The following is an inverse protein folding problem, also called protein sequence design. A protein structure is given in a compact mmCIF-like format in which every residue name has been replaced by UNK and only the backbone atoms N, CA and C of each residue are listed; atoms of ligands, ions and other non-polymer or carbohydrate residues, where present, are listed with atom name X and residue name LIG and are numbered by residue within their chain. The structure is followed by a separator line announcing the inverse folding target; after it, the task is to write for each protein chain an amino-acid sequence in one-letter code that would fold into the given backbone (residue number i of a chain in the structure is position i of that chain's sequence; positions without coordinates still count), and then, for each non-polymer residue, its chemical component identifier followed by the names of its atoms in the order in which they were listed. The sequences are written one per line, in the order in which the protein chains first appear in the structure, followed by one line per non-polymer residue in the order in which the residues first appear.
data_IF_843139091777
#
_entry.id   IF_843139091777
#
_cell.length_a   1.000
_cell.length_b   1.000
_cell.length_c   1.000
_cell.angle_alpha   90.00
_cell.angle_beta   90.00
_cell.angle_gamma   90.00
#
_symmetry.space_group_name_H-M   'P 1'
#
loop_
_entity.id
_entity.type
_entity.pdbx_description
1 polymer ?
#
# COMPACT_ATOMS: atom_id res chain seq x y z
N UNK A 1 10.88 37.48 4.88
CA UNK A 1 11.02 36.24 5.65
C UNK A 1 10.92 35.29 5.33
N UNK A 2 12.11 34.23 4.92
CA UNK A 2 12.43 33.65 3.92
C UNK A 2 11.57 32.29 5.06
N UNK A 3 10.94 31.46 3.91
CA UNK A 3 10.08 30.22 4.33
C UNK A 3 11.30 29.73 3.98
N UNK A 4 11.63 28.66 5.02
CA UNK A 4 12.45 27.16 5.20
C UNK A 4 11.47 26.34 4.72
N UNK A 5 10.72 26.03 4.00
CA UNK A 5 10.22 24.95 3.60
C UNK A 5 11.39 23.64 3.72
N UNK A 6 11.31 22.62 4.63
CA UNK A 6 11.68 21.55 4.75
C UNK A 6 11.86 20.39 3.44
N UNK A 7 12.65 20.69 2.56
CA UNK A 7 12.46 20.06 1.22
C UNK A 7 13.38 19.16 2.25
N UNK A 8 12.52 17.93 1.86
CA UNK A 8 13.16 16.63 2.07
C UNK A 8 13.87 16.14 0.71
N UNK A 9 15.21 16.50 0.62
CA UNK A 9 16.10 16.32 -0.29
C UNK A 9 16.76 14.80 -0.21
N UNK A 10 15.48 14.04 -1.55
CA UNK A 10 15.94 12.62 -1.28
C UNK A 10 17.09 12.71 -2.43
N UNK A 11 17.97 12.06 -2.16
CA UNK A 11 18.53 10.91 -3.65
C UNK A 11 18.00 10.37 -3.41
N UNK A 12 17.09 9.34 -4.43
CA UNK A 12 16.94 8.64 -5.11
C UNK A 12 18.36 8.39 -5.86
N UNK A 13 19.43 6.97 -6.08
CA UNK A 13 20.00 6.95 -6.62
C UNK A 13 19.29 5.73 -7.94
N UNK A 14 18.91 6.32 -9.04
CA UNK A 14 18.30 5.45 -10.36
C UNK A 14 17.90 4.52 -10.74
N UNK A 15 16.89 3.55 -10.06
CA UNK A 15 16.33 2.78 -11.20
C UNK A 15 14.86 3.25 -11.51
N UNK A 16 14.32 2.59 -12.17
CA UNK A 16 13.09 2.36 -13.00
C UNK A 16 11.69 2.27 -12.09
N UNK A 17 12.12 2.95 -10.97
CA UNK A 17 11.05 2.45 -9.85
C UNK A 17 9.29 3.31 -10.44
N UNK A 18 8.28 2.20 -9.71
CA UNK A 18 7.11 2.60 -10.30
C UNK A 18 6.87 3.18 -9.05
N UNK A 19 5.59 3.85 -8.75
CA UNK A 19 5.22 4.83 -7.76
C UNK A 19 5.63 4.71 -6.49
N UNK A 20 6.43 6.18 -5.82
CA UNK A 20 7.42 6.15 -4.53
C UNK A 20 6.44 7.11 -4.02
N UNK A 21 5.31 6.57 -3.15
CA UNK A 21 5.07 6.89 -1.93
C UNK A 21 6.12 7.70 -0.93
N UNK A 22 6.05 9.07 -0.56
CA UNK A 22 6.67 9.36 0.61
C UNK A 22 6.74 8.92 2.12
N UNK A 23 5.82 8.17 2.34
CA UNK A 23 5.59 7.78 3.90
C UNK A 23 6.77 6.95 4.36
N UNK A 24 7.14 5.65 3.60
CA UNK A 24 8.34 5.29 4.14
C UNK A 24 9.59 5.74 4.21
N UNK A 25 9.82 6.49 3.68
CA UNK A 25 11.09 7.61 3.75
C UNK A 25 10.86 8.46 5.43
N UNK A 26 9.74 8.70 5.37
CA UNK A 26 9.26 9.75 6.58
C UNK A 26 9.40 8.20 8.06
N UNK A 27 9.29 7.47 7.69
CA UNK A 27 9.23 6.24 8.77
C UNK A 27 10.56 6.00 9.30
N UNK A 28 11.39 5.84 7.83
CA UNK A 28 13.02 5.46 7.78
C UNK A 28 13.65 6.17 8.40
N UNK A 29 13.08 7.61 8.09
CA UNK A 29 14.13 9.26 8.66
C UNK A 29 13.30 9.96 9.70
N UNK A 30 12.76 9.09 10.15
CA UNK A 30 11.45 9.76 11.36
C UNK A 30 11.31 11.25 11.29
N UNK A 31 11.43 12.16 10.05
CA UNK A 31 10.90 12.92 9.93
C UNK A 31 9.34 13.09 10.24
N UNK A 32 9.19 14.81 10.48
CA UNK A 32 7.69 15.22 11.07
C UNK A 32 6.56 14.73 9.72
N UNK A 33 5.43 13.77 9.88
CA UNK A 33 4.57 13.81 9.25
C UNK A 33 3.69 14.82 8.79
N UNK A 34 3.86 16.16 9.59
CA UNK A 34 3.26 17.23 9.44
C UNK A 34 4.01 18.45 8.65
N UNK A 35 3.24 19.11 7.87
CA UNK A 35 3.68 20.29 6.77
C UNK A 35 2.62 21.23 6.75
N UNK A 36 3.29 22.60 6.18
CA UNK A 36 2.39 23.35 5.87
C UNK A 36 1.51 23.13 4.93
N UNK A 37 -0.06 23.05 4.79
CA UNK A 37 -0.20 22.89 3.68
C UNK A 37 -0.07 24.07 2.37
N UNK A 38 0.05 23.25 1.30
CA UNK A 38 0.90 24.27 0.01
C UNK A 38 -0.23 25.39 -0.16
N UNK A 39 -0.39 26.67 -0.57
CA UNK A 39 -1.03 28.01 -1.02
C UNK A 39 -1.13 27.87 -2.43
N UNK A 40 -1.52 26.82 -2.93
CA UNK A 40 -2.19 27.16 -4.38
C UNK A 40 -3.43 28.47 -4.84
N UNK A 41 -3.30 28.82 -5.69
CA UNK A 41 -4.29 29.89 -5.98
C UNK A 41 -5.95 29.42 -6.99
N UNK A 42 -5.87 28.34 -7.49
CA UNK A 42 -7.07 27.65 -7.93
C UNK A 42 -7.35 26.30 -7.30
N UNK A 43 -8.37 25.90 -7.62
CA UNK A 43 -8.97 25.07 -6.86
C UNK A 43 -9.92 24.34 -7.70
N UNK A 44 -10.63 23.02 -7.71
CA UNK A 44 -12.06 22.44 -8.27
C UNK A 44 -12.34 21.39 -6.85
N UNK A 45 -13.62 21.71 -6.89
CA UNK A 45 -14.46 20.91 -5.85
C UNK A 45 -14.70 20.00 -6.71
N UNK A 46 -15.22 18.18 -6.19
CA UNK A 46 -15.19 17.29 -6.87
C UNK A 46 -17.10 17.33 -6.65
N UNK A 47 -17.88 16.90 -7.82
CA UNK A 47 -19.31 16.90 -8.12
C UNK A 47 -20.05 16.35 -6.69
N UNK A 48 -19.23 14.78 -6.13
CA UNK A 48 -19.90 14.72 -5.25
C UNK A 48 -19.08 14.79 -3.76
N UNK A 49 -18.82 15.76 -3.88
CA UNK A 49 -18.28 17.04 -2.68
C UNK A 49 -17.18 16.75 -1.56
N UNK A 50 -16.69 15.54 -2.14
CA UNK A 50 -15.83 14.61 -0.56
C UNK A 50 -14.41 15.49 -1.03
N UNK A 51 -13.87 15.83 -2.07
CA UNK A 51 -12.32 16.42 -2.18
C UNK A 51 -12.78 17.42 -3.00
N UNK A 52 -11.29 18.47 -2.78
CA UNK A 52 -10.81 19.39 -3.10
C UNK A 52 -9.53 19.61 -3.98
N UNK A 53 -9.31 19.62 -5.00
CA UNK A 53 -8.28 19.53 -6.09
C UNK A 53 -7.46 20.84 -5.99
N UNK A 54 -6.48 21.23 -5.58
CA UNK A 54 -5.47 22.55 -5.48
C UNK A 54 -4.40 22.65 -6.57
N UNK A 55 -4.43 23.56 -7.04
CA UNK A 55 -3.58 23.81 -7.94
C UNK A 55 -3.03 25.05 -8.84
N UNK A 56 -1.77 24.73 -9.22
CA UNK A 56 -1.74 26.08 -10.43
C UNK A 56 -2.00 25.87 -11.97
N UNK A 57 -2.15 27.05 -12.81
CA UNK A 57 -1.93 25.80 -13.84
C UNK A 57 -0.47 26.21 -14.40
N UNK A 58 -0.24 25.68 -15.39
CA UNK A 58 1.25 25.69 -16.63
C UNK A 58 1.57 26.95 -16.76
N UNK A 59 0.84 27.80 -17.10
CA UNK A 59 0.72 29.25 -17.28
C UNK A 59 1.42 30.29 -16.87
N UNK A 60 0.99 29.68 -14.89
CA UNK A 60 1.32 30.67 -13.96
C UNK A 60 2.49 30.40 -13.92
N UNK A 61 2.51 29.10 -12.95
CA UNK A 61 3.79 28.28 -12.48
C UNK A 61 4.09 27.09 -13.41
N UNK A 62 5.34 27.42 -14.40
CA UNK A 62 5.63 26.50 -15.58
C UNK A 62 6.42 24.74 -14.51
N UNK A 63 6.68 25.45 -13.73
CA UNK A 63 7.05 24.30 -12.69
C UNK A 63 6.75 23.32 -11.89
N UNK A 64 4.94 23.93 -11.57
CA UNK A 64 4.25 22.95 -10.57
C UNK A 64 2.70 23.23 -11.02
N UNK A 65 2.60 23.31 -12.39
CA UNK A 65 1.02 24.05 -12.77
C UNK A 65 0.86 22.32 -13.37
N UNK A 66 -0.76 22.13 -13.54
CA UNK A 66 -1.71 21.18 -14.37
C UNK A 66 -1.55 22.04 -15.66
N UNK A 67 -1.85 21.14 -16.68
CA UNK A 67 -2.26 21.08 -18.33
C UNK A 67 -3.22 22.47 -18.01
N UNK A 68 -3.57 23.03 -19.19
CA UNK A 68 -4.72 24.36 -18.83
C UNK A 68 -5.86 23.33 -19.71
N UNK A 69 -5.55 22.06 -20.39
CA UNK A 69 -6.56 21.80 -21.42
C UNK A 69 -7.86 21.70 -20.25
N UNK A 70 -8.93 22.09 -21.13
CA UNK A 70 -10.39 22.27 -20.59
C UNK A 70 -11.11 21.67 -22.13
N UNK A 71 -11.49 20.34 -22.20
CA UNK A 71 -11.73 19.90 -23.28
C UNK A 71 -13.63 20.20 -23.46
N UNK A 72 -14.04 20.26 -22.36
CA UNK A 72 -15.46 20.31 -22.63
C UNK A 72 -16.08 21.78 -22.44
N UNK A 73 -15.22 22.39 -22.04
CA UNK A 73 -15.45 23.83 -21.45
C UNK A 73 -16.06 24.18 -20.33
N UNK A 74 -15.78 23.08 -19.28
CA UNK A 74 -16.28 23.33 -18.10
C UNK A 74 -16.29 24.76 -16.90
N UNK A 75 -15.09 25.10 -17.47
CA UNK A 75 -14.04 26.15 -17.03
C UNK A 75 -12.95 25.41 -15.91
N UNK A 76 -12.90 24.27 -16.02
CA UNK A 76 -11.59 23.95 -15.38
C UNK A 76 -11.08 22.83 -16.04
N UNK A 77 -9.42 22.34 -15.70
CA UNK A 77 -8.80 21.90 -16.42
C UNK A 77 -8.86 20.44 -16.30
N UNK A 78 -9.12 19.94 -16.81
CA UNK A 78 -9.65 18.16 -17.34
C UNK A 78 -8.47 17.18 -16.14
N UNK A 79 -7.45 17.54 -16.44
CA UNK A 79 -6.59 16.71 -15.16
C UNK A 79 -7.36 16.99 -13.98
N UNK A 80 -7.50 18.68 -13.25
CA UNK A 80 -8.36 18.54 -12.12
C UNK A 80 -9.53 17.32 -11.98
N UNK A 81 -10.56 18.13 -12.85
CA UNK A 81 -11.22 16.76 -13.12
C UNK A 81 -11.43 15.34 -13.04
N UNK A 82 -10.17 14.74 -13.68
CA UNK A 82 -10.01 13.40 -13.61
C UNK A 82 -9.29 12.84 -12.34
N UNK A 83 -8.59 14.04 -11.67
CA UNK A 83 -7.79 13.31 -10.17
C UNK A 83 -9.29 13.51 -9.09
N UNK A 84 -10.10 13.74 -9.50
CA UNK A 84 -11.30 14.32 -8.42
C UNK A 84 -12.22 12.84 -8.84
N UNK A 85 -12.17 12.30 -10.22
CA UNK A 85 -13.18 11.10 -10.46
C UNK A 85 -12.10 9.82 -10.22
N UNK A 86 -11.15 9.79 -9.77
CA UNK A 86 -10.60 8.98 -9.60
C UNK A 86 -10.66 8.99 -7.86
N UNK A 87 -10.14 10.25 -6.97
CA UNK A 87 -10.46 9.95 -5.35
C UNK A 87 -11.72 9.84 -5.20
N UNK A 88 -13.02 10.33 -5.84
CA UNK A 88 -14.41 9.80 -5.90
C UNK A 88 -14.90 8.00 -5.61
N UNK A 89 -14.45 7.90 -7.33
CA UNK A 89 -14.40 6.21 -7.50
C UNK A 89 -13.28 5.66 -6.27
N UNK A 90 -12.46 5.54 -5.78
CA UNK A 90 -11.66 5.18 -4.87
C UNK A 90 -12.07 5.40 -3.59
N UNK A 91 -12.74 6.46 -3.35
CA UNK A 91 -13.94 6.71 -1.71
C UNK A 91 -15.33 5.93 -1.67
N UNK A 92 -15.58 5.50 -2.80
CA UNK A 92 -16.94 4.96 -2.93
C UNK A 92 -16.92 3.46 -2.57
N UNK A 93 -15.82 3.33 -3.82
CA UNK A 93 -15.09 1.71 -3.12
C UNK A 93 -14.51 1.24 -1.45
N UNK A 94 -13.69 2.13 -1.33
CA UNK A 94 -13.66 1.80 0.55
C UNK A 94 -14.58 2.42 1.65
N UNK A 95 -14.73 3.40 1.36
CA UNK A 95 -16.25 3.76 2.45
C UNK A 95 -17.30 2.73 2.23
N UNK A 96 -18.35 3.16 0.96
CA UNK A 96 -19.46 2.83 1.09
C UNK A 96 -19.65 1.58 0.41
N UNK A 97 -18.50 1.02 -0.48
CA UNK A 97 -18.44 -0.81 -0.59
C UNK A 97 -18.07 -1.51 0.18
N UNK A 98 -17.22 -1.35 0.73
CA UNK A 98 -16.52 -2.28 1.97
C UNK A 98 -16.22 -1.31 2.96
N UNK A 99 -17.24 -0.29 3.16
CA UNK A 99 -17.46 -0.03 4.66
C UNK A 99 -16.02 0.23 5.48
N UNK A 100 -15.06 1.07 4.67
CA UNK A 100 -13.99 1.92 5.90
C UNK A 100 -14.45 3.03 6.20
N UNK A 101 -13.85 3.14 7.34
CA UNK A 101 -14.31 4.61 8.18
C UNK A 101 -14.18 5.94 7.30
N UNK A 102 -14.56 6.48 7.23
CA UNK A 102 -14.56 8.08 6.03
C UNK A 102 -13.24 8.94 7.07
N UNK A 103 -12.57 9.84 5.71
CA UNK A 103 -12.07 10.68 6.57
C UNK A 103 -12.19 11.04 8.07
N UNK A 104 -11.37 11.83 8.52
CA UNK A 104 -11.32 12.86 9.98
C UNK A 104 -11.36 13.86 8.97
N UNK A 105 -12.97 14.63 9.65
CA UNK A 105 -13.10 15.75 8.94
C UNK A 105 -11.24 17.16 9.93
N UNK A 106 -11.13 18.11 9.14
CA UNK A 106 -10.01 18.81 9.15
C UNK A 106 -10.56 20.21 10.17
N UNK A 107 -12.01 20.18 9.87
CA UNK A 107 -12.42 21.15 10.69
C UNK A 107 -12.86 22.50 10.05
N UNK A 108 -12.93 22.68 8.09
CA UNK A 108 -12.66 24.24 8.02
C UNK A 108 -11.39 24.35 7.20
N UNK A 109 -10.51 23.59 7.37
CA UNK A 109 -9.14 24.12 6.72
C UNK A 109 -8.76 23.82 5.31
N UNK A 110 -8.26 24.51 4.69
CA UNK A 110 -8.57 24.54 3.00
C UNK A 110 -10.27 25.23 2.49
N UNK A 111 -10.53 25.49 3.33
CA UNK A 111 -11.84 26.47 3.35
C UNK A 111 -13.08 25.35 3.35
N UNK A 112 -12.83 24.01 3.86
CA UNK A 112 -14.56 23.80 3.95
C UNK A 112 -13.84 22.05 4.45
N UNK A 113 -14.79 21.18 4.68
CA UNK A 113 -14.36 19.62 5.97
C UNK A 113 -14.26 18.86 4.38
N UNK A 114 -13.69 19.52 3.22
CA UNK A 114 -13.62 17.85 2.49
C UNK A 114 -11.93 17.42 2.53
N UNK A 115 -11.90 16.53 2.00
CA UNK A 115 -10.39 16.43 1.88
C UNK A 115 -9.72 16.70 0.91
N UNK A 116 -8.56 17.69 1.09
CA UNK A 116 -7.88 18.51 0.23
C UNK A 116 -6.26 17.68 -0.38
N UNK A 117 -6.31 17.98 -1.61
CA UNK A 117 -5.82 17.23 -2.42
C UNK A 117 -4.66 18.25 -2.93
N UNK A 118 -3.14 18.44 -3.06
CA UNK A 118 -2.79 19.45 -3.57
C UNK A 118 -1.77 18.62 -4.59
N UNK A 119 -1.64 19.52 -6.27
CA UNK A 119 -1.07 19.06 -7.20
C UNK A 119 -0.01 20.15 -6.74
N UNK A 120 1.71 19.32 -6.78
CA UNK A 120 2.55 20.22 -6.78
C UNK A 120 3.78 19.17 -7.63
N UNK A 121 4.75 19.97 -7.66
CA UNK A 121 6.06 19.12 -8.38
C UNK A 121 6.47 18.68 -6.82
N UNK A 122 6.70 17.21 -7.06
CA UNK A 122 7.13 16.67 -6.16
C UNK A 122 8.59 16.84 -6.16
N UNK A 123 9.57 16.57 -7.15
CA UNK A 123 11.12 16.80 -7.93
C UNK A 123 11.65 16.01 -7.17
N UNK A 124 11.22 14.87 -6.16
CA UNK A 124 12.34 14.31 -5.54
C UNK A 124 11.81 12.42 -5.87
N UNK A 125 11.44 12.73 -6.91
CA UNK A 125 10.62 11.10 -7.94
C UNK A 125 9.76 10.32 -6.82
N UNK A 126 8.93 11.05 -6.04
CA UNK A 126 7.88 10.55 -5.44
C UNK A 126 6.26 11.37 -6.28
N UNK A 127 5.68 9.99 -6.07
CA UNK A 127 4.25 10.13 -6.99
C UNK A 127 3.59 11.15 -6.19
N UNK A 128 3.66 10.43 -5.05
CA UNK A 128 2.59 11.17 -3.53
C UNK A 128 3.03 11.50 -2.37
N UNK A 129 2.40 11.97 -1.70
CA UNK A 129 2.59 11.51 0.00
C UNK A 129 1.36 12.66 0.58
N UNK A 130 1.56 11.91 1.83
CA UNK A 130 0.06 11.98 2.84
C UNK A 130 0.90 12.72 3.83
N UNK A 131 0.23 13.93 4.73
CA UNK A 131 0.65 14.94 5.92
C UNK A 131 -0.47 14.94 6.62
N UNK A 132 -0.23 14.19 8.03
CA UNK A 132 -0.86 14.74 9.28
C UNK A 132 -1.33 15.71 9.25
N UNK A 133 -2.49 16.06 9.09
CA UNK A 133 -2.86 17.80 9.42
C UNK A 133 -2.95 18.62 11.16
N UNK A 134 -4.05 17.26 11.60
CA UNK A 134 -4.23 17.50 12.98
C UNK A 134 -3.89 16.03 13.83
N UNK A 135 -3.55 15.77 15.03
CA UNK A 135 -3.93 14.72 15.54
C UNK A 135 -4.91 14.51 16.27
N UNK A 136 -5.34 14.37 16.80
CA UNK A 136 -6.91 14.24 17.76
C UNK A 136 -6.32 13.28 19.13
N UNK A 137 -7.30 13.98 20.62
CA UNK A 137 -7.05 12.86 21.52
C UNK A 137 -7.16 11.29 21.34
N UNK A 138 -7.55 11.04 20.28
CA UNK A 138 -7.62 9.50 20.38
C UNK A 138 -7.06 8.73 19.65
N UNK A 139 -6.38 9.39 18.73
CA UNK A 139 -4.95 8.87 18.03
C UNK A 139 -4.90 9.05 16.39
N UNK A 140 -6.40 9.41 15.87
CA UNK A 140 -6.73 9.52 15.07
C UNK A 140 -6.50 11.03 14.17
N UNK A 141 -6.16 11.18 12.91
CA UNK A 141 -5.85 12.35 12.33
C UNK A 141 -6.10 12.65 11.23
N UNK A 142 -7.05 14.29 11.20
CA UNK A 142 -7.33 14.74 10.11
C UNK A 142 -6.14 14.78 8.89
N UNK A 143 -5.84 15.08 7.47
CA UNK A 143 -4.97 14.74 6.48
C UNK A 143 -5.37 15.09 5.34
N UNK A 144 -3.96 16.00 4.46
CA UNK A 144 -4.29 16.33 3.34
C UNK A 144 -3.47 15.41 2.43
N UNK A 145 -3.29 15.43 1.10
CA UNK A 145 -2.57 14.62 0.20
C UNK A 145 -1.79 15.51 -0.75
N UNK A 146 -0.39 15.25 -1.22
CA UNK A 146 -0.09 16.04 -2.11
C UNK A 146 0.33 15.17 -3.73
N UNK A 147 0.12 15.49 -4.74
CA UNK A 147 0.34 14.91 -5.60
C UNK A 147 1.26 15.54 -7.07
N UNK A 148 2.17 14.57 -7.65
CA UNK A 148 2.83 15.06 -8.47
C UNK A 148 2.12 15.91 -9.62
N UNK A 149 2.31 16.85 -9.94
CA UNK A 149 1.27 17.51 -10.73
C UNK A 149 1.36 17.25 -12.37
N UNK A 150 2.35 16.40 -13.00
CA UNK A 150 2.51 15.90 -14.10
C UNK A 150 2.58 14.83 -14.19
N UNK A 151 3.49 13.93 -13.92
CA UNK A 151 4.01 13.09 -13.73
C UNK A 151 5.23 13.17 -14.95
N UNK A 152 5.33 13.98 -15.71
CA UNK A 152 6.42 13.64 -16.86
C UNK A 152 8.07 13.37 -16.26
N UNK A 153 8.26 13.69 -14.98
CA UNK A 153 9.28 12.85 -14.40
C UNK A 153 9.49 11.52 -14.37
N UNK A 154 8.67 11.00 -14.61
CA UNK A 154 8.60 9.06 -14.49
C UNK A 154 8.16 8.46 -15.89
N UNK A 155 9.86 7.84 -16.11
CA UNK A 155 10.04 7.30 -17.34
C UNK A 155 8.49 6.17 -17.91
N UNK A 156 8.55 5.55 -16.98
CA UNK A 156 7.42 4.38 -16.58
C UNK A 156 6.18 5.00 -17.25
N UNK A 157 5.80 6.27 -17.02
CA UNK A 157 4.41 6.09 -17.21
C UNK A 157 4.45 7.47 -18.53
N UNK A 158 5.56 7.82 -19.23
CA UNK A 158 5.60 8.50 -20.62
C UNK A 158 4.31 8.01 -21.52
N UNK A 159 3.29 8.98 -21.63
CA UNK A 159 2.36 8.84 -22.70
C UNK A 159 1.15 7.96 -21.84
N UNK A 160 1.29 8.05 -20.89
CA UNK A 160 0.68 6.68 -19.36
C UNK A 160 0.37 7.95 -18.18
N UNK A 161 0.39 8.96 -18.24
CA UNK A 161 0.68 10.05 -16.99
C UNK A 161 -0.86 9.32 -16.32
N UNK A 162 -2.02 9.33 -17.13
CA UNK A 162 -3.93 9.45 -16.07
C UNK A 162 -3.19 7.73 -15.78
N UNK A 163 -2.88 7.15 -16.01
CA UNK A 163 -2.29 5.89 -15.19
C UNK A 163 -1.44 6.02 -13.86
N UNK A 164 -1.01 6.53 -14.08
CA UNK A 164 0.10 6.94 -13.02
C UNK A 164 -0.93 7.84 -11.76
N UNK A 165 -1.64 9.06 -12.05
CA UNK A 165 -2.41 9.86 -11.61
C UNK A 165 -3.76 8.95 -10.59
N UNK A 166 -4.21 7.76 -11.75
CA UNK A 166 -5.49 6.79 -10.77
C UNK A 166 -4.50 6.01 -9.92
N UNK A 167 -3.51 5.10 -9.91
CA UNK A 167 -3.23 4.59 -8.33
C UNK A 167 -2.36 5.51 -7.61
N UNK A 168 -1.95 6.56 -8.17
CA UNK A 168 -1.57 7.46 -6.51
C UNK A 168 -2.79 8.11 -6.16
N UNK A 169 -3.85 8.81 -6.81
CA UNK A 169 -5.14 8.28 -6.22
C UNK A 169 -5.43 7.54 -5.01
N UNK A 170 -6.14 6.73 -5.76
CA UNK A 170 -5.64 5.45 -5.01
C UNK A 170 -4.97 4.72 -3.72
N UNK A 171 -3.57 5.12 -3.61
CA UNK A 171 -2.71 4.95 -3.01
C UNK A 171 -2.98 6.07 -1.62
N UNK A 172 -2.72 7.07 -2.35
CA UNK A 172 -2.69 8.62 -0.79
C UNK A 172 -3.51 8.62 -0.48
N UNK A 173 -4.85 8.11 -1.21
CA UNK A 173 -6.48 8.50 -0.42
C UNK A 173 -6.69 7.22 0.72
N UNK A 174 -6.14 6.03 0.53
CA UNK A 174 -6.17 5.31 1.61
C UNK A 174 -5.20 5.41 2.60
N UNK A 175 -3.96 6.26 2.51
CA UNK A 175 -3.13 6.77 3.73
C UNK A 175 -4.24 8.03 4.17
N UNK A 176 -5.19 8.44 3.65
CA UNK A 176 -5.98 9.36 4.43
C UNK A 176 -6.81 8.91 4.94
N UNK A 177 -7.57 7.63 5.14
CA UNK A 177 -8.13 6.64 5.79
C UNK A 177 -7.88 6.12 7.18
N UNK A 178 -6.53 5.69 6.63
CA UNK A 178 -5.54 4.42 7.89
C UNK A 178 -5.42 5.93 8.49
N UNK A 179 -5.22 7.05 8.97
CA UNK A 179 -5.32 8.11 9.86
C UNK A 179 -6.63 8.13 10.19
N UNK A 180 -7.74 7.81 10.01
CA UNK A 180 -9.00 7.08 10.75
C UNK A 180 -9.25 6.05 11.40
N UNK A 181 -8.07 5.52 11.22
CA UNK A 181 -7.51 4.18 12.07
C UNK A 181 -6.71 5.31 13.36
N UNK A 182 -5.62 5.62 13.25
CA UNK A 182 -4.42 6.39 13.81
C UNK A 182 -3.41 6.38 13.22
N UNK A 183 -2.74 6.99 13.54
CA UNK A 183 -1.08 7.69 13.32
C UNK A 183 -0.08 6.71 13.64
N UNK A 184 -0.34 5.28 13.95
CA UNK A 184 1.15 5.00 14.72
C UNK A 184 2.10 4.58 13.42
N UNK A 185 3.15 4.95 13.62
CA UNK A 185 4.05 4.70 12.23
C UNK A 185 4.86 3.71 12.47
N UNK A 186 4.54 2.42 13.30
CA UNK A 186 4.74 0.86 13.41
C UNK A 186 3.94 0.36 12.71
N UNK A 187 3.23 0.71 11.35
CA UNK A 187 2.19 0.02 10.76
C UNK A 187 2.17 0.02 9.54
N UNK A 188 3.69 1.40 9.14
CA UNK A 188 3.74 1.25 7.34
C UNK A 188 3.62 0.50 6.70
N UNK A 189 4.66 -0.96 7.26
CA UNK A 189 4.29 -1.51 6.27
C UNK A 189 2.99 -2.16 6.01
N UNK A 190 2.23 -2.29 6.85
CA UNK A 190 0.99 -2.45 6.49
C UNK A 190 0.05 -1.39 5.58
N UNK A 191 0.56 -0.31 5.77
CA UNK A 191 -0.29 1.39 5.09
C UNK A 191 0.33 0.90 3.88
N UNK A 192 1.36 0.60 3.58
CA UNK A 192 1.89 0.67 1.93
C UNK A 192 1.26 -0.73 1.72
N UNK A 193 1.39 -1.87 2.17
CA UNK A 193 0.75 -2.86 1.61
C UNK A 193 -0.26 -2.85 1.15
N UNK A 194 -1.23 -2.55 1.53
CA UNK A 194 -2.52 -2.12 1.73
C UNK A 194 -3.00 -0.70 0.72
N UNK A 195 -2.62 0.24 0.62
CA UNK A 195 -2.16 1.29 -0.11
C UNK A 195 -2.16 0.74 -1.46
N UNK A 196 -1.11 -0.22 -1.69
CA UNK A 196 -0.64 -1.24 -3.04
C UNK A 196 -2.12 -1.78 -3.69
N UNK A 197 -2.80 -2.32 -2.72
CA UNK A 197 -3.75 -3.64 -2.67
C UNK A 197 -4.73 -2.20 -2.85
N UNK A 198 -4.72 -1.33 -2.76
CA UNK A 198 -5.96 -0.47 -3.24
C UNK A 198 -6.07 0.15 -4.57
N UNK A 199 -4.47 -0.03 -5.16
CA UNK A 199 -5.00 0.58 -6.62
C UNK A 199 -5.20 -0.45 -7.57
N UNK A 200 -4.77 -2.08 -7.58
CA UNK A 200 -5.43 -3.12 -7.79
C UNK A 200 -6.71 -2.85 -7.76
N UNK A 201 -7.51 -2.90 -6.48
CA UNK A 201 -8.43 -3.16 -5.57
C UNK A 201 -9.55 -1.99 -6.53
N UNK A 202 -9.14 -0.22 -7.24
CA UNK A 202 -9.64 0.20 -8.28
C UNK A 202 -9.34 0.62 -9.40
N UNK A 203 -8.29 0.01 -9.89
CA UNK A 203 -7.59 0.36 -11.13
C UNK A 203 -7.33 -1.04 -11.55
N UNK A 204 -7.60 -2.45 -11.86
CA UNK A 204 -7.31 -3.90 -11.88
C UNK A 204 -6.68 -3.77 -13.41
N UNK A 205 -6.22 -2.41 -14.48
CA UNK A 205 -6.25 -2.77 -15.48
C UNK A 205 -4.75 -2.07 -15.75
N UNK A 206 -4.20 -1.87 -14.37
CA UNK A 206 -3.10 -0.90 -14.02
C UNK A 206 -1.79 -1.75 -13.20
N UNK A 207 -1.39 -2.89 -13.45
CA UNK A 207 -0.62 -3.54 -12.75
C UNK A 207 0.94 -3.06 -12.22
N UNK A 208 0.68 -2.04 -11.86
CA UNK A 208 1.84 -1.25 -11.24
C UNK A 208 2.05 -1.95 -10.35
N UNK A 209 1.51 -2.17 -9.48
CA UNK A 209 2.53 -3.34 -8.14
C UNK A 209 3.60 -4.25 -8.65
N UNK A 210 3.90 -5.13 -9.93
CA UNK A 210 4.50 -5.88 -10.67
C UNK A 210 5.57 -5.35 -10.43
N UNK A 211 5.85 -4.03 -10.59
CA UNK A 211 7.23 -4.07 -10.39
C UNK A 211 7.84 -3.52 -9.26
N UNK A 212 6.84 -3.90 -7.98
CA UNK A 212 7.59 -3.61 -6.66
C UNK A 212 8.13 -5.49 -6.42
N UNK A 213 7.74 -6.03 -7.22
CA UNK A 213 7.58 -7.68 -6.93
C UNK A 213 8.60 -8.83 -6.64
N UNK A 214 10.05 -8.66 -7.38
CA UNK A 214 11.24 -8.48 -7.20
C UNK A 214 11.72 -8.21 -6.45
N UNK A 215 11.62 -7.21 -5.61
CA UNK A 215 11.85 -6.73 -3.88
C UNK A 215 11.49 -7.57 -2.75
N UNK A 216 10.39 -7.78 -3.16
CA UNK A 216 9.98 -9.21 -2.56
C UNK A 216 10.54 -10.50 -2.68
N UNK A 217 10.03 -11.49 -3.70
CA UNK A 217 10.38 -12.54 -4.22
C UNK A 217 12.19 -13.02 -4.34
N UNK A 218 12.67 -11.69 -4.44
CA UNK A 218 14.24 -12.51 -4.27
C UNK A 218 14.65 -12.23 -2.84
N UNK A 219 13.91 -12.08 -1.79
CA UNK A 219 14.10 -11.84 -0.40
C UNK A 219 13.12 -12.85 0.28
N UNK A 220 13.20 -13.93 0.37
CA UNK A 220 11.72 -15.10 0.26
C UNK A 220 11.86 -14.69 2.30
N UNK A 221 13.36 -14.77 2.73
CA UNK A 221 13.43 -15.31 4.18
C UNK A 221 13.36 -13.99 4.86
N UNK A 222 12.97 -12.79 4.48
CA UNK A 222 12.98 -11.32 4.80
C UNK A 222 11.33 -11.12 5.85
N UNK A 223 11.01 -10.65 6.66
CA UNK A 223 10.38 -10.51 7.66
C UNK A 223 9.39 -9.41 6.73
N UNK A 224 7.79 -9.71 6.56
CA UNK A 224 7.21 -8.69 5.93
C UNK A 224 7.19 -6.60 6.20
N UNK A 225 7.41 -7.16 7.58
CA UNK A 225 7.42 -5.40 8.06
C UNK A 225 8.94 -5.16 7.72
N UNK A 226 10.40 -5.89 7.22
CA UNK A 226 11.43 -5.12 6.68
C UNK A 226 11.44 -5.14 5.61
N UNK A 227 11.63 -3.54 5.41
CA UNK A 227 11.52 -2.93 3.83
C UNK A 227 13.12 -2.87 3.23
N UNK A 228 13.71 -4.41 3.77
CA UNK A 228 15.13 -4.39 3.61
C UNK A 228 15.22 -5.39 1.88
N UNK A 229 15.57 -5.37 0.42
CA UNK A 229 16.35 -3.66 0.36
C UNK A 229 14.86 -2.50 0.29
N UNK A 230 15.03 -1.34 0.03
CA UNK A 230 14.19 -0.25 0.46
C UNK A 230 13.08 -0.66 -1.01
N UNK A 231 12.23 -0.26 -0.60
CA UNK A 231 10.98 -0.97 -1.43
C UNK A 231 10.28 -1.80 -1.55
N UNK A 232 11.06 -2.94 -0.68
CA UNK A 232 10.16 -4.10 -0.37
C UNK A 232 8.73 -3.99 0.14
N UNK A 233 8.41 -3.26 1.40
CA UNK A 233 7.05 -2.98 1.81
C UNK A 233 6.27 -3.45 0.60
N UNK A 234 6.38 -2.69 -0.89
CA UNK A 234 5.44 -2.28 -1.48
C UNK A 234 4.94 -3.67 -2.43
N UNK A 235 6.19 -4.61 -2.49
CA UNK A 235 5.93 -5.78 -2.90
C UNK A 235 5.51 -6.59 -1.70
N UNK A 236 5.39 -6.08 -0.73
CA UNK A 236 4.32 -7.47 0.19
C UNK A 236 3.01 -7.00 0.30
N UNK A 237 2.25 -6.12 -0.65
CA UNK A 237 0.70 -6.52 -1.43
C UNK A 237 0.30 -7.65 -1.61
N UNK A 238 1.37 -8.89 -2.26
CA UNK A 238 0.68 -10.14 -2.19
C UNK A 238 0.06 -10.50 -0.77
N UNK A 239 0.53 -10.67 0.56
CA UNK A 239 -0.14 -10.45 1.67
C UNK A 239 -2.11 -10.29 1.45
N UNK A 240 -2.13 -8.97 1.37
CA UNK A 240 -3.22 -8.31 0.99
C UNK A 240 -4.33 -9.15 -0.10
N UNK A 241 -3.26 -8.99 -1.20
CA UNK A 241 -4.02 -9.52 -2.80
C UNK A 241 -4.34 -11.15 -2.36
N UNK A 242 -3.51 -11.76 -1.44
CA UNK A 242 -3.91 -13.15 -0.96
C UNK A 242 -5.42 -13.41 -0.28
N UNK A 243 -4.99 -12.47 0.58
CA UNK A 243 -6.50 -12.10 1.79
C UNK A 243 -7.23 -12.01 0.90
N UNK A 244 -7.69 -10.89 0.04
CA UNK A 244 -8.97 -10.33 -0.51
C UNK A 244 -9.16 -11.20 -1.63
N UNK A 245 -8.49 -12.01 -2.09
CA UNK A 245 -8.73 -13.12 -3.47
C UNK A 245 -9.22 -14.63 -2.77
N UNK A 246 -8.89 -14.71 -1.35
CA UNK A 246 -9.50 -15.72 -0.68
C UNK A 246 -10.84 -16.05 0.16
N UNK A 247 -10.91 -14.38 0.69
CA UNK A 247 -11.53 -14.17 1.43
C UNK A 247 -12.66 -12.99 1.38
N UNK A 248 -12.18 -12.30 0.46
CA UNK A 248 -13.07 -10.87 0.09
C UNK A 248 -12.47 -9.89 0.50
N UNK A 249 -12.20 -8.73 -0.30
CA UNK A 249 -11.86 -7.40 0.14
C UNK A 249 -12.03 -6.75 1.48
N UNK A 250 -13.12 -6.83 1.95
CA UNK A 250 -13.92 -6.40 3.12
C UNK A 250 -12.65 -7.18 4.25
N UNK A 251 -12.49 -7.71 4.03
CA UNK A 251 -11.42 -8.70 5.30
C UNK A 251 -10.45 -7.69 5.28
N UNK A 252 -10.18 -7.02 4.53
CA UNK A 252 -8.69 -5.88 4.75
C UNK A 252 -9.05 -5.01 5.48
N UNK A 253 -10.26 -4.32 5.45
CA UNK A 253 -10.87 -3.78 6.48
C UNK A 253 -10.90 -4.15 7.64
N UNK A 254 -11.32 -5.46 7.56
CA UNK A 254 -11.49 -5.74 9.09
C UNK A 254 -10.42 -5.92 10.19
N UNK A 255 -9.15 -6.30 9.09
CA UNK A 255 -7.87 -6.56 9.57
C UNK A 255 -7.90 -4.86 10.39
N UNK A 256 -8.04 -3.83 9.36
CA UNK A 256 -7.81 -2.25 9.76
C UNK A 256 -8.85 -2.02 11.25
N UNK A 257 -10.03 -2.44 11.26
CA UNK A 257 -10.58 -1.89 12.49
C UNK A 257 -10.09 -2.68 13.95
N UNK A 258 -9.43 -3.50 13.66
CA UNK A 258 -8.30 -4.53 15.26
C UNK A 258 -7.76 -3.71 15.32
N UNK A 259 -6.64 -3.34 14.11
CA UNK A 259 -5.14 -2.67 14.58
C UNK A 259 -5.00 -1.57 15.49
N UNK A 260 -6.04 -0.68 15.92
CA UNK A 260 -5.69 0.36 16.82
C UNK A 260 -6.11 0.09 18.46
N UNK A 261 -6.15 -1.38 18.54
CA UNK A 261 -6.83 -1.77 19.84
C UNK A 261 -5.87 -2.97 20.05
N UNK A 262 -4.78 -2.66 18.82
CA UNK A 262 -3.89 -3.86 18.56
C UNK A 262 -2.30 -3.71 18.15
N UNK A 263 -1.62 -4.44 17.40
CA UNK A 263 -0.86 -4.30 16.59
C UNK A 263 -1.31 -5.07 15.48
N UNK A 264 -0.93 -4.36 14.16
CA UNK A 264 -0.81 -5.53 12.75
C UNK A 264 -0.95 -6.85 13.23
N UNK A 265 0.18 -7.45 13.52
CA UNK A 265 0.22 -9.52 13.44
C UNK A 265 -0.80 -9.50 14.40
N UNK A 266 -1.22 -8.68 15.66
CA UNK A 266 -2.54 -9.41 16.47
C UNK A 266 -4.02 -9.50 15.64
N UNK A 267 -4.26 -7.74 14.77
CA UNK A 267 -5.08 -7.33 14.02
C UNK A 267 -5.61 -8.88 13.37
N UNK A 268 -4.07 -9.17 12.79
CA UNK A 268 -4.09 -10.40 11.37
C UNK A 268 -4.56 -12.08 12.75
N UNK A 269 -4.13 -12.24 13.51
CA UNK A 269 -4.61 -13.47 13.92
C UNK A 269 -6.19 -13.44 14.26
N UNK A 270 -6.65 -12.47 15.04
CA UNK A 270 -7.65 -12.08 15.65
C UNK A 270 -8.57 -12.51 14.22
N UNK A 271 -7.93 -11.77 13.16
CA UNK A 271 -9.63 -11.83 12.34
C UNK A 271 -9.10 -13.01 11.45
N UNK A 272 -8.04 -13.97 11.40
CA UNK A 272 -8.03 -14.78 10.70
C UNK A 272 -8.78 -16.23 11.84
N UNK A 273 -8.41 -15.92 13.23
CA UNK A 273 -8.91 -17.00 14.07
C UNK A 273 -10.83 -16.22 14.27
N UNK A 274 -11.13 -15.16 13.64
CA UNK A 274 -12.75 -15.00 13.77
C UNK A 274 -13.58 -15.80 12.83
N UNK A 275 -12.45 -15.93 11.66
CA UNK A 275 -13.10 -16.57 10.12
C UNK A 275 -12.66 -18.73 10.56
N UNK A 276 -12.09 -18.61 11.51
CA UNK A 276 -11.94 -19.90 12.07
C UNK A 276 -10.40 -20.75 11.08
N UNK A 277 -10.10 -19.92 10.92
CA UNK A 277 -7.99 -19.83 10.41
C UNK A 277 -7.07 -19.99 10.64
N UNK A 278 -5.98 -20.76 10.90
CA UNK A 278 -5.20 -20.36 11.88
C UNK A 278 -3.95 -19.76 11.57
N UNK A 279 -3.28 -19.10 12.02
CA UNK A 279 -2.29 -17.92 11.50
C UNK A 279 -1.43 -19.07 10.57
N UNK A 280 -1.01 -20.47 11.30
CA UNK A 280 -0.20 -21.17 10.61
C UNK A 280 -0.59 -21.55 8.86
N UNK A 281 -2.11 -21.54 9.02
CA UNK A 281 -2.60 -22.17 7.80
C UNK A 281 -2.77 -20.90 6.72
N UNK A 282 -3.33 -19.48 7.33
CA UNK A 282 -2.93 -18.42 6.23
C UNK A 282 -1.76 -18.07 5.80
N UNK A 283 -0.67 -18.27 6.41
CA UNK A 283 0.97 -18.64 5.93
C UNK A 283 1.26 -19.14 5.17
N UNK A 284 0.84 -20.09 5.56
CA UNK A 284 1.33 -21.51 4.81
C UNK A 284 0.01 -21.45 3.75
N UNK A 285 -0.55 -21.58 3.14
CA UNK A 285 -1.35 -21.28 2.19
C UNK A 285 -0.96 -19.73 1.18
N UNK A 286 -0.55 -18.93 1.86
CA UNK A 286 -0.06 -17.69 1.10
C UNK A 286 1.40 -18.04 0.68
N UNK A 287 1.98 -18.97 1.35
CA UNK A 287 3.52 -19.25 0.76
C UNK A 287 3.19 -20.22 0.00
N UNK A 288 2.65 -21.06 -0.48
CA UNK A 288 2.33 -21.67 -1.45
C UNK A 288 1.45 -20.94 -2.58
N UNK A 289 1.03 -19.75 -2.35
CA UNK A 289 -0.28 -18.77 -3.52
C UNK A 289 1.10 -18.53 -4.31
N UNK A 290 2.04 -17.88 -3.75
CA UNK A 290 3.57 -17.17 -3.82
C UNK A 290 4.81 -18.17 -4.68
N UNK A 291 4.42 -19.59 -4.83
CA UNK A 291 5.74 -20.60 -5.44
C UNK A 291 4.51 -21.10 -6.80
N UNK A 292 3.56 -20.49 -7.22
CA UNK A 292 2.65 -20.67 -8.20
C UNK A 292 2.38 -19.07 -9.23
N UNK A 293 3.49 -19.23 -9.40
CA UNK A 293 3.48 -17.74 -9.83
C UNK A 293 4.82 -17.74 -11.41
N UNK A 294 4.47 -16.88 -12.15
CA UNK A 294 5.54 -16.99 -13.48
C UNK A 294 5.72 -18.03 -14.21
N UNK A 295 6.92 -18.91 -14.44
CA UNK A 295 6.57 -20.07 -15.47
C UNK A 295 5.79 -21.09 -14.47
N UNK A 296 5.94 -20.95 -13.27
CA UNK A 296 5.06 -21.80 -12.09
C UNK A 296 3.90 -21.79 -12.02
N UNK A 297 2.90 -20.68 -13.13
CA UNK A 297 1.49 -20.17 -12.76
C UNK A 297 1.01 -22.34 -13.79
N UNK A 298 -0.20 -22.07 -12.43
CA UNK A 298 -0.94 -23.39 -12.98
C UNK A 298 -1.92 -23.31 -13.23
N UNK A 299 -2.64 -21.69 -13.12
CA UNK A 299 -3.90 -21.40 -13.79
C UNK A 299 -4.97 -21.49 -12.93
N UNK A 300 -4.32 -20.89 -11.54
CA UNK A 300 -5.16 -20.31 -9.78
C UNK A 300 -3.70 -19.68 -9.54
N UNK A 301 -4.99 -18.63 -8.89
CA UNK A 301 -3.89 -18.37 -7.43
C UNK A 301 -4.41 -16.27 -8.29
N UNK A 302 -3.03 -15.54 -7.64
CA UNK A 302 -3.14 -14.41 -8.28
C UNK A 302 -3.90 -14.38 -9.80
N UNK A 303 -4.26 -13.20 -10.08
CA UNK A 303 -5.39 -12.42 -11.09
C UNK A 303 -4.05 -12.60 -11.93
N UNK A 304 -2.92 -11.64 -11.85
CA UNK A 304 -1.39 -11.44 -13.05
C UNK A 304 -0.49 -12.30 -12.67
N UNK A 305 -0.69 -13.42 -11.93
CA UNK A 305 0.10 -14.57 -11.36
C UNK A 305 1.33 -14.94 -12.24
N UNK A 306 0.81 -15.28 -14.01
CA UNK A 306 1.84 -15.83 -14.75
C UNK A 306 2.66 -14.28 -15.36
N UNK A 307 2.91 -13.16 -15.03
CA UNK A 307 3.29 -11.77 -15.57
C UNK A 307 4.04 -11.68 -13.84
N UNK A 308 4.10 -12.33 -12.77
CA UNK A 308 4.93 -11.96 -11.43
C UNK A 308 6.19 -12.69 -11.52
N UNK A 309 7.42 -11.97 -11.00
CA UNK A 309 8.40 -12.93 -10.69
C UNK A 309 8.46 -13.83 -10.04
N UNK A 310 9.24 -15.26 -10.24
CA UNK A 310 9.18 -16.33 -9.61
C UNK A 310 10.02 -15.81 -8.27
N UNK A 311 9.39 -16.72 -6.92
CA UNK A 311 10.32 -16.73 -5.87
C UNK A 311 11.79 -17.31 -5.86
N UNK A 312 13.01 -16.18 -5.23
CA UNK A 312 14.02 -16.92 -5.05
C UNK A 312 13.90 -18.52 -4.38
N UNK A 313 14.49 -19.09 -4.34
CA UNK A 313 14.19 -20.69 -3.75
C UNK A 313 15.52 -20.90 -2.70
N UNK A 314 15.14 -20.90 -1.30
CA UNK A 314 16.90 -21.23 -0.85
C UNK A 314 16.61 -22.00 -0.14
N UNK A 315 17.72 -23.07 -1.01
CA UNK A 315 18.22 -24.40 -0.55
C UNK A 315 18.65 -24.72 0.85
N UNK A 316 18.67 -25.13 1.80
CA UNK A 316 19.20 -24.96 3.01
C UNK A 316 19.12 -26.34 3.61
N UNK A 317 20.68 -26.73 4.39
CA UNK A 317 21.13 -27.32 4.84
C UNK A 317 20.99 -27.64 6.62
N UNK A 318 20.26 -26.41 6.68
CA UNK A 318 20.07 -26.11 8.00
C UNK A 318 18.99 -25.40 8.52
N UNK A 319 18.02 -25.62 9.65
CA UNK A 319 16.79 -25.03 9.45
C UNK A 319 17.12 -23.42 10.47
N UNK A 320 16.93 -22.28 9.99
CA UNK A 320 16.70 -21.02 10.22
C UNK A 320 16.84 -20.34 11.62
N UNK A 321 16.88 -19.24 12.45
CA UNK A 321 16.46 -18.94 13.72
C UNK A 321 15.28 -17.63 13.28
N UNK A 322 14.46 -17.67 14.24
CA UNK A 322 12.61 -16.46 14.78
C UNK A 322 13.54 -14.91 13.94
N UNK A 323 12.67 -14.81 12.74
CA UNK A 323 12.45 -13.05 12.90
C UNK A 323 11.29 -12.94 13.52
N UNK A 324 11.61 -12.14 14.24
CA UNK A 324 10.48 -11.15 15.42
C UNK A 324 9.73 -10.07 13.78
N UNK A 325 8.84 -10.56 13.15
CA UNK A 325 8.00 -9.90 12.29
C UNK A 325 7.22 -10.79 11.91
N UNK A 326 6.07 -11.28 10.97
CA UNK A 326 4.78 -12.05 10.54
C UNK A 326 5.59 -12.09 9.25
N UNK A 327 6.50 -12.84 8.73
CA UNK A 327 7.18 -13.63 7.30
C UNK A 327 6.43 -13.78 6.46
N UNK A 328 6.91 -13.40 5.15
CA UNK A 328 6.33 -13.98 3.61
C UNK A 328 7.14 -13.98 3.06
N UNK A 329 7.17 -15.42 2.19
CA UNK A 329 8.37 -16.15 2.03
C UNK A 329 9.05 -17.19 3.20
N UNK A 330 9.04 -17.96 4.44
CA UNK A 330 9.01 -18.91 4.55
C UNK A 330 10.52 -19.07 5.26
N UNK A 331 10.29 -18.36 6.70
CA UNK A 331 10.90 -19.11 8.19
C UNK A 331 10.53 -17.91 9.28
N UNK A 332 10.63 -18.32 10.63
CA UNK A 332 11.78 -18.89 11.62
C UNK A 332 10.98 -18.98 13.27
N UNK A 333 11.59 -19.90 13.67
CA UNK A 333 11.35 -20.45 15.36
C UNK A 333 12.23 -19.35 16.45
N UNK A 334 11.27 -18.56 17.52
CA UNK A 334 11.77 -18.36 18.92
C UNK A 334 11.28 -19.22 20.22
N UNK A 335 11.99 -20.28 20.74
CA UNK A 335 11.14 -20.55 22.10
C UNK A 335 12.98 -20.54 22.91
N UNK A 336 12.90 -19.31 23.84
CA UNK A 336 13.69 -19.38 24.62
C UNK A 336 13.85 -17.69 25.60
N UNK A 337 13.10 -16.75 25.39
CA UNK A 337 13.42 -15.30 25.54
C UNK A 337 12.08 -14.86 25.33
N UNK A 338 11.87 -13.89 26.78
CA UNK A 338 10.75 -13.23 26.79
C UNK A 338 9.25 -13.34 28.03
N UNK A 339 9.02 -15.13 28.04
CA UNK A 339 7.68 -15.22 29.03
C UNK A 339 6.62 -15.40 28.68
N UNK A 340 6.40 -15.53 27.33
CA UNK A 340 5.23 -15.46 26.55
C UNK A 340 4.26 -17.10 26.51
N UNK A 341 3.31 -16.82 25.75
CA UNK A 341 2.24 -18.56 26.02
C UNK A 341 2.69 -19.06 24.82
N UNK A 342 2.57 -20.27 24.68
CA UNK A 342 3.38 -20.76 23.19
C UNK A 342 2.36 -21.49 22.02
N UNK A 343 1.67 -20.14 21.92
CA UNK A 343 0.07 -20.43 20.94
C UNK A 343 0.47 -19.97 19.57
N UNK A 344 1.34 -18.84 19.59
CA UNK A 344 1.10 -17.78 18.02
C UNK A 344 2.58 -17.93 17.63
N UNK A 345 2.67 -19.01 16.65
CA UNK A 345 4.36 -18.57 15.57
C UNK A 345 3.69 -19.24 14.17
N UNK A 346 3.81 -18.22 13.58
CA UNK A 346 3.29 -18.25 11.99
C UNK A 346 4.04 -18.21 10.74
N UNK A 347 4.19 -19.01 10.07
CA UNK A 347 5.20 -19.38 9.00
C UNK A 347 4.99 -20.60 8.56
N UNK A 348 4.26 -20.77 6.61
CA UNK A 348 4.53 -22.27 6.11
C UNK A 348 5.45 -22.16 5.12
N UNK A 349 6.06 -23.37 4.32
CA UNK A 349 6.85 -23.36 3.92
C UNK A 349 6.57 -24.70 2.55
N UNK A 350 7.22 -24.23 1.19
CA UNK A 350 6.74 -25.34 0.21
C UNK A 350 8.30 -25.59 -0.37
N UNK A 351 8.95 -27.02 -0.77
CA UNK A 351 10.38 -27.26 -1.24
C UNK A 351 9.41 -28.21 -2.77
N UNK A 352 10.48 -27.52 -3.38
CA UNK A 352 10.46 -28.44 -5.32
C UNK A 352 11.56 -29.59 -4.83
N UNK A 353 10.45 -31.01 -4.92
CA UNK A 353 11.45 -31.93 -4.95
C UNK A 353 11.31 -32.94 -6.91
N UNK A 354 12.68 -32.76 -6.93
CA UNK A 354 13.03 -33.07 -8.03
C UNK A 354 12.02 -33.80 -9.23
N UNK A 355 11.56 -33.43 -10.40
CA UNK A 355 10.35 -33.64 -10.99
C UNK A 355 9.26 -33.28 -11.11
N UNK A 356 8.17 -33.02 -11.86
CA UNK A 356 7.01 -31.86 -12.50
C UNK A 356 6.14 -31.84 -11.07
N UNK A 357 6.48 -31.91 -9.50
CA UNK A 357 6.19 -32.37 -8.68
C UNK A 357 6.80 -31.38 -7.38
N UNK A 358 5.55 -30.46 -7.41
CA UNK A 358 5.88 -29.45 -6.27
C UNK A 358 5.53 -30.42 -4.98
N UNK A 359 6.50 -30.71 -4.12
CA UNK A 359 6.25 -31.31 -2.81
C UNK A 359 6.55 -30.40 -1.87
N UNK A 360 5.14 -29.29 -1.37
CA UNK A 360 5.02 -28.81 -0.12
C UNK A 360 5.08 -29.87 1.22
N UNK A 361 5.92 -30.17 1.55
CA UNK A 361 6.30 -30.58 2.63
C UNK A 361 5.72 -29.73 3.87
N UNK A 362 4.75 -30.12 4.84
CA UNK A 362 4.41 -29.73 5.78
C UNK A 362 4.72 -30.43 7.07
N UNK A 363 5.72 -29.92 7.64
CA UNK A 363 6.08 -30.78 9.13
C UNK A 363 5.01 -30.03 10.23
N UNK A 364 4.15 -30.91 10.66
CA UNK A 364 3.26 -30.46 11.44
C UNK A 364 1.72 -30.91 11.30
N UNK A 365 1.43 -31.29 9.85
CA UNK A 365 -0.22 -31.61 9.64
C UNK A 365 -0.44 -32.66 8.38
N UNK A 366 -0.84 -33.75 8.83
CA UNK A 366 -1.43 -34.84 7.42
C UNK A 366 -2.04 -33.63 6.65
N UNK A 367 -2.12 -34.17 5.39
CA UNK A 367 -2.73 -33.38 4.37
C UNK A 367 -4.33 -33.28 4.67
N UNK A 368 -5.02 -32.01 4.97
CA UNK A 368 -6.29 -32.46 5.12
C UNK A 368 -7.00 -32.91 4.24
N UNK A 369 -8.04 -33.65 4.62
CA UNK A 369 -8.97 -34.06 3.44
C UNK A 369 -10.09 -33.40 3.29
N UNK A 370 -9.84 -32.92 1.58
CA UNK A 370 -11.29 -32.60 0.87
C UNK A 370 -11.92 -33.46 1.50
N UNK A 371 -13.40 -33.43 2.32
CA UNK A 371 -14.22 -33.86 1.93
C UNK A 371 -15.38 -32.93 1.19
N UNK A 372 -15.87 -33.55 0.02
CA UNK A 372 -16.16 -33.54 -1.16
C UNK A 372 -17.77 -32.38 -0.72
#
# INVERSE_FOLDING_TARGET
MKFSAYIIALIIAGSAMAIICGLPEVARTRAPLTSERPNLPHYYDSEEGNFRIWYYLVTENPDSGIDTTDSDASGFPDWAELAAEYLEKTRAMLIDSLGARPPVPDNGRGGNDRTDVYFVNMRAGLYGMIYADSTLPNGTAAAYLTIDNDFAGFPAYVGREHEALAVTCAHEFFHVIHFAYGTAMTWVWWMEATAVWSEELNFPEIDDYLSYLDYFQEYPSTALNDDTPSGRIYGTVLLPLYIAKNYGDRAIIDIWERIPSSNVYIALDNWADSIGISMTDLYGDFARWNLFVGDNYRGWGYDDAELMPEPVLIDRTEIPETLPGGGGAVYIDLTGQFGLPPNHTGGGWAELSGGDTLSALFHGLPPHQYSD
#
